data_IF_515668971631
#
_entry.id   IF_515668971631
#
_cell.length_a   1.000
_cell.length_b   1.000
_cell.length_c   1.000
_cell.angle_alpha   90.00
_cell.angle_beta   90.00
_cell.angle_gamma   90.00
#
_symmetry.space_group_name_H-M   'P 1'
#
loop_
_entity.id
_entity.type
_entity.pdbx_description
1 polymer ?
#
# COMPACT_ATOMS: atom_id res chain seq x y z
N UNK A 1 28.55 -43.22 6.73
CA UNK A 1 28.49 -42.19 7.94
C UNK A 1 29.76 -40.94 7.16
N UNK A 2 29.08 -39.98 6.76
CA UNK A 2 29.80 -38.75 5.84
C UNK A 2 29.19 -37.69 6.02
N UNK A 3 29.33 -37.06 7.24
CA UNK A 3 28.54 -36.06 7.33
C UNK A 3 28.11 -35.00 5.84
N UNK A 4 27.22 -34.52 6.11
CA UNK A 4 27.13 -33.28 4.90
C UNK A 4 26.12 -32.55 5.86
N UNK A 5 27.29 -31.70 6.22
CA UNK A 5 26.70 -30.49 7.20
C UNK A 5 26.70 -28.93 6.61
N UNK A 6 25.79 -28.41 6.66
CA UNK A 6 25.02 -27.07 6.28
C UNK A 6 26.30 -26.29 4.93
N UNK A 7 25.98 -25.64 3.84
CA UNK A 7 26.23 -25.37 3.25
C UNK A 7 25.42 -23.73 3.43
N UNK A 8 25.84 -22.92 4.75
CA UNK A 8 25.61 -21.79 5.14
C UNK A 8 24.35 -20.88 4.21
N UNK A 9 22.95 -20.32 4.15
CA UNK A 9 22.15 -19.92 3.43
C UNK A 9 22.98 -18.38 3.45
N UNK A 10 23.76 -17.69 2.63
CA UNK A 10 24.25 -16.38 2.62
C UNK A 10 23.02 -14.92 2.79
N UNK A 11 22.27 -14.92 3.68
CA UNK A 11 21.72 -13.58 4.15
C UNK A 11 22.61 -12.65 3.75
N UNK A 12 21.75 -12.30 1.97
CA UNK A 12 22.36 -10.90 1.51
C UNK A 12 21.45 -9.69 2.52
N UNK A 13 22.13 -9.59 3.47
CA UNK A 13 22.28 -8.23 3.91
C UNK A 13 22.59 -7.06 2.93
N UNK A 14 21.68 -6.62 1.96
CA UNK A 14 21.99 -5.65 1.41
C UNK A 14 22.16 -4.33 2.02
N UNK A 15 22.99 -4.15 2.76
CA UNK A 15 23.06 -2.50 3.72
C UNK A 15 22.84 -1.53 2.42
N UNK A 16 22.10 -0.92 2.71
CA UNK A 16 21.59 0.68 2.44
C UNK A 16 21.83 1.48 2.21
N UNK A 17 23.27 1.97 1.41
CA UNK A 17 23.58 3.27 0.81
C UNK A 17 22.63 4.36 1.19
N UNK A 18 22.28 5.36 1.66
CA UNK A 18 21.25 6.25 0.94
C UNK A 18 22.18 7.35 -0.23
N UNK A 19 21.50 7.08 -1.03
CA UNK A 19 21.82 8.01 -2.23
C UNK A 19 20.33 9.49 -2.36
N UNK A 20 20.56 10.26 -1.82
CA UNK A 20 19.96 11.65 -2.17
C UNK A 20 17.87 11.47 -2.83
N UNK A 21 17.30 12.04 -1.70
CA UNK A 21 16.51 12.35 -1.91
C UNK A 21 15.08 10.85 -2.21
N UNK A 22 15.47 9.68 -1.93
CA UNK A 22 14.68 8.48 -2.05
C UNK A 22 14.64 7.94 -0.71
N UNK A 23 13.80 6.86 -0.55
CA UNK A 23 13.94 6.77 0.81
C UNK A 23 14.38 5.07 0.80
N UNK A 24 15.12 4.61 2.15
CA UNK A 24 16.16 3.01 1.63
C UNK A 24 14.97 1.50 1.92
N UNK A 25 15.32 0.75 1.76
CA UNK A 25 14.20 -0.57 1.12
C UNK A 25 13.68 -0.77 2.88
N UNK A 26 14.30 -0.16 3.95
CA UNK A 26 13.54 -0.35 4.96
C UNK A 26 12.64 0.50 5.34
N UNK A 27 12.64 1.55 5.06
CA UNK A 27 11.61 2.88 5.22
C UNK A 27 10.63 2.26 4.34
N UNK A 28 10.99 2.00 3.07
CA UNK A 28 9.87 1.70 2.04
C UNK A 28 8.40 0.58 2.66
N UNK A 29 9.85 -0.75 2.92
CA UNK A 29 9.15 -2.10 4.11
C UNK A 29 8.36 -1.42 4.66
N UNK A 30 8.75 -0.45 5.76
CA UNK A 30 7.93 -0.27 6.89
C UNK A 30 6.55 0.73 7.09
N UNK A 31 6.68 1.53 5.20
CA UNK A 31 5.84 2.33 4.67
C UNK A 31 5.11 1.80 3.89
N UNK A 32 5.22 0.32 3.42
CA UNK A 32 4.42 0.01 2.42
C UNK A 32 2.63 -0.65 2.45
N UNK A 33 2.92 -1.06 4.06
CA UNK A 33 1.14 -1.01 3.76
C UNK A 33 0.00 -0.27 3.70
N UNK A 34 0.82 1.20 4.10
CA UNK A 34 -0.18 2.38 4.22
C UNK A 34 0.01 2.65 2.44
N UNK A 35 0.72 2.78 1.74
CA UNK A 35 1.44 2.97 0.89
C UNK A 35 0.38 2.45 -0.18
N UNK A 36 0.26 0.96 0.06
CA UNK A 36 -0.90 0.14 -0.83
C UNK A 36 -2.26 0.74 -0.61
N UNK A 37 -2.46 0.88 0.71
CA UNK A 37 -4.07 1.37 1.11
C UNK A 37 -4.07 2.95 1.12
N UNK A 38 -3.03 3.51 0.15
CA UNK A 38 -3.12 5.26 -0.06
C UNK A 38 -3.57 6.09 1.12
N UNK A 39 -2.57 5.58 1.64
CA UNK A 39 -2.79 6.48 3.30
C UNK A 39 -1.95 7.05 3.85
N UNK A 40 -0.69 6.80 3.18
CA UNK A 40 0.76 8.14 3.25
C UNK A 40 0.53 9.71 2.67
N UNK A 41 1.08 10.65 3.21
CA UNK A 41 1.34 11.91 2.89
C UNK A 41 1.87 12.34 1.44
N UNK A 42 1.31 12.79 0.81
CA UNK A 42 2.25 13.18 -1.14
C UNK A 42 3.25 12.87 -0.97
N UNK A 43 3.82 13.96 -0.03
CA UNK A 43 5.66 13.53 0.26
C UNK A 43 6.18 12.10 0.55
N UNK A 44 5.65 11.45 1.48
CA UNK A 44 6.05 9.84 1.84
C UNK A 44 5.59 9.04 0.69
N UNK A 45 4.32 9.21 0.19
CA UNK A 45 4.01 8.23 -1.07
C UNK A 45 4.74 8.94 -1.90
N UNK A 46 5.12 10.03 -2.66
CA UNK A 46 6.33 9.94 -3.83
C UNK A 46 7.46 9.59 -3.44
N UNK A 47 8.42 9.58 -2.28
CA UNK A 47 9.59 8.58 -1.90
C UNK A 47 9.11 7.23 -1.51
N UNK A 48 8.26 6.89 -1.28
CA UNK A 48 7.87 4.98 -1.51
C UNK A 48 7.90 4.78 -3.02
N UNK A 49 6.99 5.70 -3.66
CA UNK A 49 6.71 5.15 -5.10
C UNK A 49 8.32 5.31 -6.34
N UNK A 50 9.03 6.57 -5.49
CA UNK A 50 10.59 6.79 -6.24
C UNK A 50 11.47 5.43 -5.82
N UNK A 51 11.12 4.55 -4.68
CA UNK A 51 11.95 4.00 -4.83
C UNK A 51 11.54 2.61 -5.18
N UNK A 52 10.21 1.91 -4.88
CA UNK A 52 9.89 0.81 -5.87
C UNK A 52 9.72 0.69 -6.90
N UNK A 53 10.16 2.12 -8.16
CA UNK A 53 10.22 1.93 -9.06
C UNK A 53 12.06 1.72 -9.72
N UNK A 54 12.83 1.48 -8.55
CA UNK A 54 14.16 1.40 -8.64
C UNK A 54 14.63 0.09 -7.98
N UNK A 55 14.04 -0.32 -6.91
CA UNK A 55 14.55 -1.73 -5.99
C UNK A 55 13.20 -2.89 -6.86
N UNK A 56 14.11 -3.72 -7.10
CA UNK A 56 12.79 -5.01 -7.78
C UNK A 56 12.62 -5.74 -6.23
N UNK A 57 13.24 -5.62 -5.25
CA UNK A 57 12.51 -6.81 -4.43
C UNK A 57 11.73 -5.74 -3.62
N UNK A 58 11.62 -4.80 -3.09
CA UNK A 58 10.51 -4.23 -2.93
C UNK A 58 9.59 -3.58 -3.68
N UNK A 59 9.59 -3.90 -5.31
CA UNK A 59 8.46 -4.09 -6.18
C UNK A 59 8.13 -5.18 -5.90
N UNK A 60 8.54 -6.66 -5.68
CA UNK A 60 8.08 -7.51 -5.66
C UNK A 60 7.10 -7.66 -4.09
N UNK A 61 7.59 -7.47 -3.12
CA UNK A 61 6.91 -7.29 -1.79
C UNK A 61 5.32 -6.44 -2.61
N UNK A 62 5.77 -5.62 -3.29
CA UNK A 62 4.12 -4.44 -3.22
C UNK A 62 3.35 -5.81 -3.78
N UNK A 63 3.74 -6.33 -4.75
CA UNK A 63 3.40 -7.12 -5.79
C UNK A 63 2.34 -8.02 -4.60
N UNK A 64 3.16 -8.91 -3.97
CA UNK A 64 2.49 -9.85 -2.99
C UNK A 64 1.27 -9.07 -2.31
N UNK A 65 1.69 -8.13 -1.45
CA UNK A 65 0.26 -7.20 -0.82
C UNK A 65 -0.32 -6.95 -1.64
N UNK A 66 -0.61 -6.26 -2.61
CA UNK A 66 -1.61 -6.60 -3.47
C UNK A 66 -2.34 -7.83 -4.18
N UNK A 67 -1.65 -9.10 -4.51
CA UNK A 67 -2.35 -10.16 -4.62
C UNK A 67 -3.18 -10.39 -2.80
N UNK A 68 -2.41 -10.13 -2.00
CA UNK A 68 -3.33 -10.92 -0.78
C UNK A 68 -4.40 -10.07 -0.43
N UNK A 69 -4.27 -8.54 -0.80
CA UNK A 69 -5.54 -8.00 -0.96
C UNK A 69 -6.74 -8.06 -2.03
N UNK A 70 -6.18 -8.62 -2.84
CA UNK A 70 -7.05 -9.16 -4.01
C UNK A 70 -7.34 -10.22 -3.82
N UNK A 71 -6.81 -10.81 -2.92
CA UNK A 71 -7.76 -12.86 -2.64
C UNK A 71 -8.48 -12.51 -1.49
N UNK A 72 -8.21 -11.72 -0.45
CA UNK A 72 -9.31 -11.10 0.78
C UNK A 72 -10.41 -10.62 -0.03
N UNK A 73 -10.22 -9.82 -0.70
CA UNK A 73 -11.57 -9.11 -1.75
C UNK A 73 -12.14 -9.68 -2.38
N UNK A 74 -11.89 -11.37 -2.91
CA UNK A 74 -12.46 -12.46 -3.75
C UNK A 74 -13.09 -12.87 -2.19
N UNK A 75 -12.05 -13.49 -1.54
CA UNK A 75 -12.91 -14.37 -0.43
C UNK A 75 -13.82 -14.11 0.55
N UNK A 76 -13.84 -12.63 0.72
CA UNK A 76 -14.54 -11.99 2.13
C UNK A 76 -15.56 -11.00 1.31
N UNK A 77 -16.31 -10.94 0.27
CA UNK A 77 -17.24 -10.60 0.16
C UNK A 77 -18.35 -10.42 0.88
N UNK A 78 -19.14 -9.52 0.88
CA UNK A 78 -20.56 -9.54 1.88
C UNK A 78 -21.53 -8.07 1.15
N UNK A 79 -22.45 -8.37 0.84
CA UNK A 79 -23.22 -7.64 0.13
C UNK A 79 -24.20 -6.56 1.09
N UNK A 80 -23.85 -5.61 0.99
CA UNK A 80 -23.85 -4.30 1.80
C UNK A 80 -25.45 -4.49 1.91
N UNK A 81 -26.81 -4.76 3.02
CA UNK A 81 -28.32 -4.29 2.89
C UNK A 81 -28.41 -3.33 2.09
N UNK A 82 -29.95 -3.53 1.59
CA UNK A 82 -30.20 -2.81 0.43
C UNK A 82 -30.81 -1.36 1.03
N UNK A 83 -31.47 -1.39 2.25
CA UNK A 83 -31.59 -0.22 2.94
C UNK A 83 -30.31 0.74 3.68
N UNK A 84 -29.69 0.19 3.18
CA UNK A 84 -28.00 0.82 3.64
C UNK A 84 -27.64 1.57 1.85
N UNK A 85 -27.78 0.57 1.34
CA UNK A 85 -27.14 1.31 0.11
C UNK A 85 -28.04 2.36 -0.37
N UNK A 86 -29.60 2.43 -0.60
CA UNK A 86 -30.75 3.37 -0.73
C UNK A 86 -30.23 5.00 0.50
N UNK A 87 -29.87 4.34 1.84
CA UNK A 87 -29.96 5.62 2.92
C UNK A 87 -28.63 6.48 2.11
N UNK A 88 -27.42 5.60 1.72
CA UNK A 88 -26.36 5.96 1.00
C UNK A 88 -26.58 7.17 -0.23
N UNK A 89 -26.88 6.64 -0.93
CA UNK A 89 -27.87 7.17 -2.91
C UNK A 89 -28.30 8.80 -2.34
N UNK A 90 -29.07 8.67 -1.12
CA UNK A 90 -30.46 9.66 -1.08
C UNK A 90 -29.60 11.07 -0.14
N UNK A 91 -28.79 10.01 0.50
CA UNK A 91 -27.00 11.53 1.61
C UNK A 91 -26.43 11.58 0.45
N UNK A 92 -26.36 11.44 -0.59
CA UNK A 92 -25.14 11.60 -1.50
C UNK A 92 -25.62 12.18 -2.62
N UNK A 93 -27.01 11.67 -3.08
CA UNK A 93 -27.87 13.21 -3.78
C UNK A 93 -28.32 14.56 -3.31
N UNK A 94 -28.50 14.68 -1.92
CA UNK A 94 -28.69 15.81 -1.55
C UNK A 94 -27.28 16.51 -0.91
N UNK A 95 -26.60 16.34 -0.49
CA UNK A 95 -24.82 16.53 -0.50
C UNK A 95 -24.70 16.99 -1.75
N UNK A 96 -24.47 16.54 -3.31
CA UNK A 96 -24.23 17.03 -4.46
C UNK A 96 -25.25 17.97 -4.79
N UNK A 97 -26.56 17.90 -4.16
CA UNK A 97 -27.03 19.35 -4.46
C UNK A 97 -26.98 20.71 -3.77
N UNK A 98 -26.50 20.30 -2.61
CA UNK A 98 -26.32 21.45 -1.58
C UNK A 98 -24.67 22.49 -2.81
N UNK A 99 -25.24 23.82 -3.13
CA UNK A 99 -24.22 24.41 -3.94
C UNK A 99 -23.01 24.70 -2.54
N UNK A 100 -22.16 24.92 -3.16
CA UNK A 100 -21.06 24.91 -2.38
C UNK A 100 -20.87 26.56 -2.30
N UNK A 101 -21.49 26.98 -1.05
CA UNK A 101 -22.21 27.88 -0.30
C UNK A 101 -20.85 28.08 0.52
N UNK A 102 -20.25 27.32 0.73
CA UNK A 102 -18.91 27.82 1.44
C UNK A 102 -17.11 27.82 0.90
N UNK A 103 -17.19 28.91 -0.33
CA UNK A 103 -16.27 29.29 -0.66
C UNK A 103 -15.75 31.06 -0.39
N UNK A 104 -16.29 30.83 1.37
CA UNK A 104 -15.53 32.37 1.14
C UNK A 104 -14.32 32.13 2.39
N UNK A 105 -13.45 33.15 2.06
CA UNK A 105 -12.10 33.50 2.71
C UNK A 105 -10.71 32.88 1.94
#
# INVERSE_FOLDING_TARGET
MSAREDEPVVADTSAGLPATGACGCDEAVERLWEYVDAELGALDRDRVEAHLHECRDCLEEEQIELVMKQLVRRCCQEEAPATLRLRIREQLTVLRLRPAADTEA
#
